data_IF_805186574605
#
_entry.id   IF_805186574605
#
_cell.length_a   1.000
_cell.length_b   1.000
_cell.length_c   1.000
_cell.angle_alpha   90.00
_cell.angle_beta   90.00
_cell.angle_gamma   90.00
#
_symmetry.space_group_name_H-M   'P 1'
#
loop_
_entity.id
_entity.type
_entity.pdbx_description
1 polymer ?
#
# COMPACT_ATOMS: atom_id res chain seq x y z
N UNK A 1 32.14 -22.37 -10.76
CA UNK A 1 30.81 -21.98 -10.54
C UNK A 1 30.33 -21.41 -9.64
N UNK A 2 30.12 -19.58 -9.47
CA UNK A 2 29.88 -18.99 -8.53
C UNK A 2 27.74 -19.03 -8.70
N UNK A 3 27.68 -19.82 -7.79
CA UNK A 3 25.96 -19.58 -7.65
C UNK A 3 25.54 -18.65 -6.76
N UNK A 4 24.75 -18.12 -8.01
CA UNK A 4 24.08 -16.86 -8.16
C UNK A 4 23.25 -16.74 -6.60
N UNK A 5 23.61 -16.29 -5.48
CA UNK A 5 22.13 -16.68 -4.60
C UNK A 5 21.26 -15.26 -4.64
N UNK A 6 20.36 -16.11 -6.11
CA UNK A 6 19.08 -15.07 -6.10
C UNK A 6 18.49 -15.25 -5.24
N UNK A 7 17.91 -13.75 -4.71
CA UNK A 7 16.90 -13.38 -3.41
C UNK A 7 16.18 -14.30 -3.72
N UNK A 8 15.58 -15.10 -2.36
CA UNK A 8 13.99 -15.85 -2.43
C UNK A 8 13.32 -15.01 -3.03
N UNK A 9 12.76 -16.14 -4.23
CA UNK A 9 11.58 -15.66 -5.02
C UNK A 9 10.08 -15.10 -4.11
N UNK A 10 9.47 -13.72 -3.79
CA UNK A 10 8.60 -13.00 -3.46
C UNK A 10 7.50 -14.36 -3.77
N UNK A 11 7.13 -15.02 -2.68
CA UNK A 11 5.56 -15.44 -2.98
C UNK A 11 4.83 -15.27 -3.76
N UNK A 12 3.88 -15.38 -4.54
CA UNK A 12 2.69 -15.47 -5.19
C UNK A 12 1.95 -15.07 -4.72
N UNK A 13 1.72 -13.65 -4.90
CA UNK A 13 0.35 -12.84 -4.20
C UNK A 13 -0.65 -13.49 -4.37
N UNK A 14 -1.74 -13.78 -3.52
CA UNK A 14 -3.42 -14.79 -4.07
C UNK A 14 -4.20 -13.83 -5.07
N UNK A 15 -4.79 -14.34 -5.49
CA UNK A 15 -5.82 -13.61 -6.79
C UNK A 15 -6.65 -12.34 -6.21
N UNK A 16 -6.96 -12.68 -5.21
CA UNK A 16 -7.92 -11.72 -4.18
C UNK A 16 -7.06 -10.75 -4.29
N UNK A 17 -6.17 -10.70 -3.55
CA UNK A 17 -5.00 -9.75 -3.00
C UNK A 17 -5.24 -8.73 -4.10
N UNK A 18 -4.29 -9.38 -5.07
CA UNK A 18 -4.51 -8.47 -6.62
C UNK A 18 -5.17 -7.60 -6.74
N UNK A 19 -6.71 -8.46 -7.25
CA UNK A 19 -7.94 -7.82 -7.27
C UNK A 19 -8.24 -6.63 -6.55
N UNK A 20 -8.26 -6.96 -4.92
CA UNK A 20 -8.25 -6.21 -4.24
C UNK A 20 -7.46 -4.56 -4.35
N UNK A 21 -5.91 -5.07 -4.47
CA UNK A 21 -4.99 -4.31 -4.75
C UNK A 21 -5.43 -3.20 -5.86
N UNK A 22 -6.05 -3.62 -7.51
CA UNK A 22 -6.28 -2.84 -8.40
C UNK A 22 -7.47 -2.39 -8.21
N UNK A 23 -8.48 -2.30 -7.53
CA UNK A 23 -9.81 -1.62 -7.47
C UNK A 23 -9.43 -0.57 -6.24
N UNK A 24 -8.51 -0.97 -5.15
CA UNK A 24 -8.09 0.36 -4.30
C UNK A 24 -7.11 1.35 -4.92
N UNK A 25 -6.29 0.91 -6.32
CA UNK A 25 -5.79 2.13 -6.91
C UNK A 25 -6.58 2.52 -7.85
N UNK A 26 -7.51 2.37 -8.14
CA UNK A 26 -8.65 2.94 -8.95
C UNK A 26 -9.52 3.79 -7.98
N UNK A 27 -9.56 3.42 -6.99
CA UNK A 27 -10.41 3.99 -5.73
C UNK A 27 -9.67 5.58 -4.92
N UNK A 28 -8.86 5.34 -5.11
CA UNK A 28 -7.51 6.03 -4.76
C UNK A 28 -7.38 7.23 -5.29
N UNK A 29 -7.20 7.28 -6.62
CA UNK A 29 -6.80 7.88 -8.06
C UNK A 29 -8.30 8.91 -8.24
N UNK A 30 -9.36 8.04 -7.90
CA UNK A 30 -10.54 9.01 -8.01
C UNK A 30 -10.92 9.81 -6.74
N UNK A 31 -10.53 9.41 -5.19
CA UNK A 31 -10.56 9.94 -4.36
C UNK A 31 -9.75 11.45 -4.14
N UNK A 32 -8.35 11.00 -4.55
CA UNK A 32 -7.35 11.97 -5.00
C UNK A 32 -7.67 13.10 -5.11
N UNK A 33 -8.20 13.12 -6.41
CA UNK A 33 -9.09 14.05 -7.64
C UNK A 33 -9.57 15.09 -6.92
N UNK A 34 -10.40 14.70 -6.09
CA UNK A 34 -11.73 15.50 -5.40
C UNK A 34 -11.81 15.97 -4.32
N UNK A 35 -10.40 15.29 -3.58
CA UNK A 35 -9.81 15.31 -1.82
C UNK A 35 -9.23 16.87 -1.99
N UNK A 36 -9.34 17.43 -0.75
CA UNK A 36 -8.69 18.83 -0.60
C UNK A 36 -7.76 18.62 1.04
N UNK A 37 -7.37 19.42 1.06
CA UNK A 37 -6.66 19.41 2.47
C UNK A 37 -5.87 18.53 2.76
N UNK A 38 -5.56 17.99 4.43
CA UNK A 38 -4.50 17.07 4.36
C UNK A 38 -4.80 15.35 3.97
N UNK A 39 -6.45 15.43 3.44
CA UNK A 39 -6.13 14.10 2.90
C UNK A 39 -5.92 13.89 1.60
N UNK A 40 -6.00 15.41 0.45
CA UNK A 40 -5.39 14.52 -0.77
C UNK A 40 -4.03 13.59 -0.65
N UNK A 41 -2.97 14.70 -0.50
CA UNK A 41 -1.51 14.06 0.10
C UNK A 41 -1.41 12.46 0.75
N UNK A 42 -2.31 12.44 1.31
CA UNK A 42 -2.39 10.89 2.04
C UNK A 42 -2.93 9.78 1.29
N UNK A 43 -4.15 10.17 0.50
CA UNK A 43 -4.85 9.60 -0.66
C UNK A 43 -3.54 9.38 -2.01
N UNK A 44 -3.21 10.03 -2.10
CA UNK A 44 -2.03 9.88 -3.07
C UNK A 44 -0.92 9.31 -2.34
N UNK A 45 -0.48 9.28 -1.54
CA UNK A 45 1.20 8.54 -0.93
C UNK A 45 0.43 7.09 -0.50
N UNK A 46 -1.29 7.06 0.05
CA UNK A 46 -1.30 5.67 -0.37
C UNK A 46 -1.95 4.82 -1.44
N UNK A 47 -1.81 5.97 -2.54
CA UNK A 47 -1.61 5.35 -3.95
C UNK A 47 -0.45 4.49 -4.80
N UNK A 48 0.61 5.38 -4.25
CA UNK A 48 1.82 5.27 -4.04
C UNK A 48 2.44 3.81 -3.51
N UNK A 49 2.33 3.71 -2.23
CA UNK A 49 2.38 2.70 -1.60
C UNK A 49 2.22 1.38 -1.98
N UNK A 50 0.63 1.58 -2.55
CA UNK A 50 0.02 0.61 -3.13
C UNK A 50 0.75 -0.31 -4.45
N UNK A 51 0.80 1.33 -4.97
CA UNK A 51 1.79 0.84 -6.18
C UNK A 51 3.27 0.18 -6.52
N UNK A 52 3.76 0.24 -5.29
CA UNK A 52 4.90 -0.34 -4.74
C UNK A 52 4.88 -1.84 -4.24
N UNK A 53 3.65 -2.11 -4.05
CA UNK A 53 2.92 -3.72 -3.62
C UNK A 53 3.63 -4.89 -5.21
N UNK A 54 3.59 -4.23 -6.14
CA UNK A 54 3.22 -4.90 -7.11
C UNK A 54 4.44 -5.96 -7.24
N UNK A 55 4.17 -6.92 -8.03
CA UNK A 55 5.24 -7.94 -7.92
C UNK A 55 6.63 -7.48 -8.85
N UNK A 56 7.89 -7.42 -7.95
CA UNK A 56 8.93 -6.86 -9.32
C UNK A 56 9.26 -5.05 -9.02
N UNK A 57 7.96 -4.70 -8.30
CA UNK A 57 8.44 -3.67 -7.89
C UNK A 57 9.51 -3.21 -6.83
N UNK A 58 10.78 -2.27 -6.46
CA UNK A 58 11.52 -2.02 -5.66
C UNK A 58 10.93 -1.55 -4.46
N UNK A 59 11.38 -2.47 -3.15
CA UNK A 59 10.94 -1.93 -1.91
C UNK A 59 11.44 -0.30 -1.80
N UNK A 60 11.05 0.76 -1.33
CA UNK A 60 11.26 2.12 -1.08
C UNK A 60 11.40 2.45 0.28
N UNK A 61 12.11 2.14 1.12
CA UNK A 61 12.03 2.80 2.67
C UNK A 61 11.87 4.19 3.15
N UNK A 62 12.33 5.15 2.04
CA UNK A 62 11.62 6.25 1.91
C UNK A 62 10.01 6.41 1.79
N UNK A 63 9.93 5.83 1.04
CA UNK A 63 8.03 5.71 0.51
C UNK A 63 7.07 5.39 1.81
N UNK A 64 8.14 4.45 2.85
CA UNK A 64 6.64 4.04 4.03
C UNK A 64 7.11 5.67 4.77
N UNK A 65 8.51 6.20 5.40
CA UNK A 65 8.64 7.12 6.18
C UNK A 65 7.26 8.68 5.41
N UNK A 66 7.67 8.44 3.72
CA UNK A 66 6.36 9.86 3.56
C UNK A 66 4.89 9.31 3.85
N UNK A 67 4.44 8.14 3.83
CA UNK A 67 3.28 7.69 3.90
C UNK A 67 2.51 8.07 5.58
N UNK A 68 3.98 7.44 6.57
CA UNK A 68 3.78 7.57 7.97
C UNK A 68 3.73 9.09 8.23
N UNK A 69 4.21 9.63 7.71
CA UNK A 69 4.12 11.89 7.70
C UNK A 69 2.46 12.12 7.20
N UNK A 70 2.54 11.51 5.74
CA UNK A 70 1.38 12.08 5.50
C UNK A 70 0.01 11.76 6.75
N UNK A 71 -0.04 10.79 7.49
CA UNK A 71 -1.10 10.01 8.20
C UNK A 71 -0.91 10.64 9.44
N UNK A 72 0.46 11.24 9.62
CA UNK A 72 0.47 12.18 10.47
C UNK A 72 0.12 13.41 10.57
N UNK A 73 0.40 14.29 9.44
CA UNK A 73 -0.42 15.47 8.60
C UNK A 73 -1.83 15.17 9.04
N UNK A 74 -2.59 14.32 8.43
CA UNK A 74 -4.08 14.23 8.37
C UNK A 74 -4.46 13.67 9.90
N UNK A 75 -3.83 13.11 10.72
CA UNK A 75 -4.42 13.32 12.03
C UNK A 75 -4.25 14.11 12.94
N UNK A 76 -3.29 15.63 12.64
CA UNK A 76 -3.73 16.80 12.42
C UNK A 76 -4.35 17.82 12.48
N UNK A 77 -5.21 17.22 11.31
CA UNK A 77 -6.33 18.43 11.09
C UNK A 77 -7.00 17.26 10.14
N UNK A 78 -7.89 16.16 10.41
CA UNK A 78 -8.47 15.24 9.75
C UNK A 78 -9.75 15.58 9.01
N UNK A 79 -9.71 15.69 7.79
CA UNK A 79 -11.59 15.61 7.24
C UNK A 79 -11.73 14.77 7.46
N UNK A 80 -13.32 15.20 8.02
CA UNK A 80 -14.59 14.39 8.18
C UNK A 80 -15.56 14.66 6.96
N UNK A 81 -16.19 13.28 7.13
CA UNK A 81 -15.72 12.39 7.14
C UNK A 81 -14.80 11.72 6.89
N UNK A 82 -13.52 10.71 7.57
CA UNK A 82 -12.71 10.26 6.82
C UNK A 82 -12.93 9.59 5.44
N UNK A 83 -12.28 9.62 4.29
CA UNK A 83 -11.83 8.40 3.68
C UNK A 83 -11.77 6.93 3.41
N UNK A 84 -13.08 6.20 3.49
CA UNK A 84 -13.49 4.54 3.77
C UNK A 84 -12.29 4.02 3.04
N UNK A 85 -11.74 4.72 1.96
CA UNK A 85 -10.63 4.00 1.53
C UNK A 85 -9.24 3.64 2.32
N UNK A 86 -9.05 4.75 3.10
CA UNK A 86 -7.90 4.49 3.89
C UNK A 86 -7.61 3.15 4.90
N UNK A 87 -9.00 3.28 5.16
CA UNK A 87 -9.53 1.81 6.13
C UNK A 87 -8.89 0.30 5.17
N UNK A 88 -9.77 0.60 3.54
CA UNK A 88 -9.43 -0.60 2.99
C UNK A 88 -8.04 -0.57 2.83
N UNK A 89 -7.20 0.16 2.52
CA UNK A 89 -5.69 0.19 2.11
C UNK A 89 -5.28 -0.53 3.21
N UNK A 90 -5.60 -0.24 4.79
CA UNK A 90 -4.77 -0.64 5.50
C UNK A 90 -5.07 -2.13 5.83
N UNK A 91 -6.57 -2.63 5.75
CA UNK A 91 -6.61 -4.02 5.75
C UNK A 91 -6.21 -5.13 4.59
N UNK A 92 -5.83 -4.26 3.27
CA UNK A 92 -4.62 -4.80 2.36
C UNK A 92 -3.76 -4.93 2.67
N UNK A 93 -3.18 -4.19 3.34
CA UNK A 93 -1.74 -4.39 3.83
C UNK A 93 -1.09 -5.37 4.73
N UNK A 94 -2.62 -5.14 5.54
CA UNK A 94 -2.27 -6.61 6.83
C UNK A 94 -2.07 -7.48 5.95
N UNK A 95 -3.46 -8.40 5.33
CA UNK A 95 -3.66 -9.53 4.27
C UNK A 95 -2.31 -9.32 3.83
N UNK A 96 -1.88 -8.74 3.08
CA UNK A 96 -1.34 -8.91 2.14
C UNK A 96 0.08 -9.47 3.10
N UNK A 97 0.49 -8.56 4.11
CA UNK A 97 1.82 -9.42 5.15
C UNK A 97 1.24 -10.83 5.90
N UNK A 98 0.10 -10.77 6.15
CA UNK A 98 -0.30 -12.62 6.76
C UNK A 98 0.23 -13.25 5.57
N UNK A 99 -0.48 -13.30 4.16
CA UNK A 99 0.20 -14.10 3.01
C UNK A 99 1.55 -14.26 3.24
N UNK A 100 2.03 -13.53 3.32
CA UNK A 100 3.60 -13.42 2.76
C UNK A 100 4.31 -14.50 4.09
N UNK A 101 3.25 -14.07 5.67
CA UNK A 101 4.83 -14.65 6.66
C UNK A 101 3.74 -16.63 6.39
N UNK A 102 2.81 -16.59 6.06
CA UNK A 102 1.85 -17.89 5.48
C UNK A 102 2.64 -18.44 4.47
N UNK A 103 3.27 -17.78 3.67
CA UNK A 103 4.39 -18.67 2.44
C UNK A 103 5.46 -18.54 3.35
N UNK A 104 6.01 -18.02 3.66
CA UNK A 104 7.58 -18.30 4.51
C UNK A 104 8.03 -18.85 5.50
N UNK A 105 6.51 -19.57 6.65
CA UNK A 105 6.60 -20.60 7.29
C UNK A 105 5.65 -21.80 6.76
N UNK A 106 5.71 -21.28 5.89
CA UNK A 106 4.47 -22.77 5.76
C UNK A 106 4.87 -23.57 5.19
#
# INVERSE_FOLDING_TARGET
MSQENLPPALPVEPPELNAMRERLLVTLEKEAQVATGTAQPLLRKMHELLVSTKPGEPFSPALYEEVKLAIMAFMKEPVFPPPSVIGECVAFMQERQAAFLTAVHG
#
